data_IF_766176992295
#
_entry.id   IF_766176992295
#
_cell.length_a   1.000
_cell.length_b   1.000
_cell.length_c   1.000
_cell.angle_alpha   90.00
_cell.angle_beta   90.00
_cell.angle_gamma   90.00
#
_symmetry.space_group_name_H-M   'P 1'
#
loop_
_entity.id
_entity.type
_entity.pdbx_description
1 polymer ?
#
# COMPACT_ATOMS: atom_id res chain seq x y z
N UNK A 1 -8.27 6.29 5.94
CA UNK A 1 -9.51 7.13 6.18
C UNK A 1 -10.47 6.52 5.33
N UNK A 2 -11.60 6.59 5.17
CA UNK A 2 -12.58 6.76 4.05
C UNK A 2 -12.25 8.20 2.92
N UNK A 3 -12.16 8.24 1.71
CA UNK A 3 -12.10 9.08 1.23
C UNK A 3 -10.81 10.21 1.12
N UNK A 4 -9.56 9.98 1.93
CA UNK A 4 -8.81 10.47 1.92
C UNK A 4 -8.08 10.60 0.61
N UNK A 5 -6.92 11.05 -0.20
CA UNK A 5 -6.53 11.54 -0.80
C UNK A 5 -5.60 9.75 -1.56
N UNK A 6 -5.66 9.56 -2.72
CA UNK A 6 -4.48 8.95 -3.26
C UNK A 6 -2.97 8.68 -3.59
N UNK A 7 -3.48 10.02 -4.31
CA UNK A 7 -1.81 10.61 -3.91
C UNK A 7 -1.43 10.98 -2.94
N UNK A 8 -0.02 11.26 -2.30
CA UNK A 8 0.34 11.48 -1.21
C UNK A 8 0.29 12.96 -0.84
N UNK A 9 -0.05 13.60 0.36
CA UNK A 9 -0.85 14.71 0.80
C UNK A 9 0.26 15.40 1.67
N UNK A 10 -0.14 16.66 1.98
CA UNK A 10 0.11 17.15 3.03
C UNK A 10 -0.96 17.61 4.45
N UNK A 11 -1.11 17.00 5.56
CA UNK A 11 -1.91 17.02 6.63
C UNK A 11 -1.22 18.37 7.36
N UNK A 12 -2.38 19.30 7.61
CA UNK A 12 -1.57 20.51 8.76
C UNK A 12 -2.18 20.43 9.72
N UNK A 13 -1.57 20.23 10.63
CA UNK A 13 -1.99 20.20 12.03
C UNK A 13 -1.62 21.56 13.02
N UNK A 14 -2.04 21.74 14.15
CA UNK A 14 -1.85 22.82 14.55
C UNK A 14 -0.53 23.21 15.35
N UNK A 15 0.01 21.65 15.38
CA UNK A 15 0.97 21.59 15.83
C UNK A 15 2.78 21.72 14.41
N UNK A 16 2.31 21.49 13.50
CA UNK A 16 3.16 21.43 12.16
C UNK A 16 2.39 21.10 11.05
N UNK A 17 3.11 20.63 10.07
CA UNK A 17 2.64 19.50 8.96
C UNK A 17 3.40 17.95 9.06
N UNK A 18 2.47 16.84 8.47
CA UNK A 18 3.09 15.89 8.21
C UNK A 18 3.01 15.38 6.54
N UNK A 19 3.69 15.16 6.11
CA UNK A 19 3.45 14.15 5.03
C UNK A 19 2.91 12.66 5.03
N UNK A 20 1.74 12.16 4.25
CA UNK A 20 1.63 11.22 4.16
C UNK A 20 1.72 10.55 2.81
N UNK A 21 1.98 9.13 3.25
CA UNK A 21 1.88 8.21 1.72
C UNK A 21 1.31 7.28 1.84
N UNK A 22 -0.03 7.47 1.18
CA UNK A 22 -1.30 6.11 1.13
C UNK A 22 -0.55 4.96 0.32
N UNK A 23 -0.82 3.96 1.05
CA UNK A 23 -1.17 2.58 0.34
C UNK A 23 -1.17 2.45 -0.82
N UNK A 24 -0.84 2.06 -2.07
CA UNK A 24 -1.44 1.88 -3.58
C UNK A 24 -2.69 1.53 -3.05
N UNK A 25 -3.69 1.88 -3.88
CA UNK A 25 -5.01 1.45 -4.30
C UNK A 25 -5.45 1.36 -5.58
N UNK A 26 -6.43 1.14 -6.43
CA UNK A 26 -6.78 1.47 -7.44
C UNK A 26 -8.98 1.26 -7.23
N UNK A 27 -9.09 1.87 -8.35
CA UNK A 27 -10.26 2.46 -7.89
C UNK A 27 -11.61 1.00 -9.01
N UNK A 28 -12.13 0.31 -8.62
CA UNK A 28 -13.04 -0.52 -9.12
C UNK A 28 -14.68 -0.15 -8.60
N UNK A 29 -14.94 -0.10 -9.74
CA UNK A 29 -16.89 0.50 -9.20
C UNK A 29 -16.80 1.38 -7.74
N UNK A 30 -16.37 2.24 -7.93
CA UNK A 30 -16.00 3.43 -6.91
C UNK A 30 -15.55 3.01 -5.28
N UNK A 31 -15.15 1.71 -5.11
CA UNK A 31 -14.35 1.27 -4.56
C UNK A 31 -13.02 1.29 -4.37
N UNK A 32 -11.65 1.41 -3.30
CA UNK A 32 -10.80 1.47 -3.26
C UNK A 32 -10.11 0.33 -2.96
N UNK A 33 -9.72 -0.83 -4.03
CA UNK A 33 -9.06 -1.83 -3.94
C UNK A 33 -7.34 -1.76 -3.95
N UNK A 34 -6.86 -2.60 -3.12
CA UNK A 34 -5.56 -3.05 -2.33
C UNK A 34 -4.84 -3.34 -3.95
N UNK A 35 -3.63 -2.73 -3.46
CA UNK A 35 -2.89 -3.26 -4.92
C UNK A 35 -1.72 -4.25 -4.72
N UNK A 36 -1.16 -3.54 -3.34
CA UNK A 36 0.21 -4.15 -3.12
C UNK A 36 0.46 -3.46 -1.34
N UNK A 37 1.25 -4.50 -0.78
CA UNK A 37 0.81 -4.08 0.81
C UNK A 37 0.68 -5.41 1.60
N UNK A 38 1.54 -5.94 2.14
CA UNK A 38 1.40 -6.69 3.19
C UNK A 38 0.20 -8.37 2.93
N UNK A 39 -0.31 -8.18 2.99
CA UNK A 39 -0.93 -9.78 3.35
C UNK A 39 -1.83 -9.96 1.90
N UNK A 40 -2.09 -8.32 1.35
CA UNK A 40 -3.18 -8.77 0.21
C UNK A 40 -1.73 -9.21 -1.20
N UNK A 41 -0.31 -8.62 -1.04
CA UNK A 41 0.73 -8.87 -1.81
C UNK A 41 0.61 -10.93 -1.92
N UNK A 42 0.23 -11.15 -0.73
CA UNK A 42 0.49 -12.82 -0.43
C UNK A 42 -1.08 -13.19 -1.12
N UNK A 43 -1.91 -13.04 -0.51
CA UNK A 43 -3.20 -14.02 -0.83
C UNK A 43 -3.43 -13.65 -2.13
N UNK A 44 -3.89 -12.19 -2.73
CA UNK A 44 -3.99 -12.06 -4.02
C UNK A 44 -3.35 -12.83 -5.23
N UNK A 45 -3.95 -13.00 -6.38
CA UNK A 45 -3.63 -13.69 -7.36
C UNK A 45 -2.41 -12.78 -7.95
N UNK A 46 -1.40 -12.82 -8.54
CA UNK A 46 -0.41 -12.15 -9.54
C UNK A 46 -1.24 -11.38 -10.71
N UNK A 47 -1.54 -11.54 -11.11
CA UNK A 47 -2.49 -11.18 -12.32
C UNK A 47 -3.31 -10.21 -11.30
N UNK A 48 -3.80 -10.23 -10.76
CA UNK A 48 -4.50 -8.63 -9.69
C UNK A 48 -3.26 -7.57 -9.86
N UNK A 49 -2.28 -8.07 -8.92
CA UNK A 49 -1.26 -7.17 -8.17
C UNK A 49 -0.98 -6.19 -9.81
N UNK A 50 -1.10 -6.78 -11.03
CA UNK A 50 0.05 -6.48 -12.29
C UNK A 50 -1.34 -5.86 -12.78
N UNK A 51 -2.73 -6.25 -12.53
CA UNK A 51 -4.33 -5.35 -13.16
C UNK A 51 -3.74 -3.98 -12.24
N UNK A 52 -3.45 -4.31 -10.66
CA UNK A 52 -3.49 -2.50 -9.81
C UNK A 52 -2.73 -2.21 -10.37
N UNK A 53 -1.77 -2.19 -10.52
CA UNK A 53 -0.29 -1.53 -10.90
C UNK A 53 -0.43 -0.79 -12.27
N UNK A 54 -1.04 -1.29 -13.19
CA UNK A 54 -1.07 -0.84 -14.71
C UNK A 54 -1.70 0.64 -14.61
N UNK A 55 -3.27 -0.35 -13.69
CA UNK A 55 -4.61 0.93 -13.46
C UNK A 55 -3.84 2.21 -12.76
N UNK A 56 -2.89 2.57 -11.54
CA UNK A 56 -2.46 3.39 -10.84
C UNK A 56 -1.39 3.70 -11.56
N UNK A 57 -0.73 3.33 -12.72
CA UNK A 57 0.44 3.74 -13.59
C UNK A 57 -0.50 4.73 -14.39
N UNK A 58 -1.56 4.46 -14.99
CA UNK A 58 -2.29 5.25 -15.54
C UNK A 58 -2.54 6.46 -15.57
N UNK A 59 -3.56 5.95 -13.86
CA UNK A 59 -3.32 7.41 -13.19
C UNK A 59 -2.58 8.34 -12.54
N UNK A 60 -1.31 7.94 -12.79
CA UNK A 60 -0.09 8.80 -12.92
C UNK A 60 0.35 8.98 -11.65
N UNK A 61 -0.29 7.85 -10.80
CA UNK A 61 0.08 7.21 -9.46
C UNK A 61 1.49 6.91 -8.83
N UNK A 62 2.17 7.29 -7.71
CA UNK A 62 3.41 6.48 -7.35
C UNK A 62 2.85 4.94 -6.79
N UNK A 63 3.43 3.64 -6.89
CA UNK A 63 3.50 2.23 -6.56
C UNK A 63 3.93 2.63 -4.86
N UNK A 64 3.26 2.25 -4.02
CA UNK A 64 3.95 2.21 -2.55
C UNK A 64 3.84 1.13 -1.77
N UNK A 65 4.48 -0.35 -1.57
CA UNK A 65 4.46 -1.43 -1.27
C UNK A 65 4.70 -1.67 0.08
N UNK A 66 4.39 -2.34 0.78
CA UNK A 66 5.35 -2.67 2.47
C UNK A 66 5.41 -3.91 2.56
N UNK A 67 6.26 -4.75 3.42
CA UNK A 67 5.69 -6.18 3.05
C UNK A 67 6.40 -6.63 4.60
N UNK A 68 6.21 -6.94 5.91
CA UNK A 68 6.70 -7.69 7.02
C UNK A 68 7.83 -8.57 6.60
N UNK A 69 9.06 -8.77 7.40
CA UNK A 69 9.90 -9.98 7.19
C UNK A 69 9.23 -11.03 6.94
N UNK A 70 8.56 -11.29 8.10
CA UNK A 70 7.69 -12.68 8.37
C UNK A 70 7.06 -12.95 6.84
N UNK A 71 6.27 -12.08 5.76
CA UNK A 71 5.81 -12.49 4.65
C UNK A 71 6.72 -13.16 3.59
N UNK A 72 7.79 -13.24 3.68
CA UNK A 72 8.66 -13.25 3.18
C UNK A 72 9.64 -14.99 3.53
N UNK A 73 9.53 -14.70 4.69
CA UNK A 73 10.16 -16.06 5.29
C UNK A 73 9.08 -17.36 5.27
N UNK A 74 9.35 -18.54 4.58
CA UNK A 74 8.21 -19.76 4.38
C UNK A 74 8.92 -20.40 5.52
N UNK A 75 10.22 -20.48 6.23
CA UNK A 75 10.99 -21.42 6.93
C UNK A 75 9.89 -20.79 8.31
N UNK A 76 9.27 -20.00 8.73
CA UNK A 76 9.05 -19.39 10.18
C UNK A 76 7.96 -20.72 10.73
N UNK A 77 8.36 -20.53 12.17
CA UNK A 77 7.27 -21.98 12.94
C UNK A 77 5.65 -21.35 12.74
N UNK A 78 4.97 -22.58 12.60
CA UNK A 78 4.03 -22.49 12.28
C UNK A 78 3.05 -22.57 13.25
N UNK A 79 2.17 -21.98 13.83
CA UNK A 79 1.49 -21.56 14.99
C UNK A 79 0.13 -22.34 15.27
N UNK A 80 -0.25 -22.87 16.01
CA UNK A 80 -1.70 -23.37 16.40
C UNK A 80 -2.51 -22.47 15.82
N UNK A 81 -3.71 -22.59 15.59
CA UNK A 81 -4.94 -21.47 15.60
C UNK A 81 -5.91 -21.71 14.70
N UNK A 82 -6.89 -20.85 15.34
CA UNK A 82 -8.16 -20.81 14.07
C UNK A 82 -7.69 -20.73 12.47
N UNK A 83 -8.64 -21.65 11.85
CA UNK A 83 -8.51 -21.64 10.66
C UNK A 83 -8.21 -20.39 9.69
N UNK A 84 -9.07 -19.39 9.89
CA UNK A 84 -9.24 -17.95 9.06
C UNK A 84 -7.58 -17.44 9.78
N UNK A 85 -7.35 -17.58 10.99
CA UNK A 85 -5.79 -16.54 11.26
C UNK A 85 -4.68 -17.61 10.37
N UNK A 86 -4.90 -19.32 10.53
CA UNK A 86 -3.68 -20.09 9.59
C UNK A 86 -3.60 -19.87 8.19
N UNK A 87 -5.14 -19.38 7.53
CA UNK A 87 -5.35 -19.51 5.76
C UNK A 87 -4.09 -17.94 5.57
N UNK A 88 -4.93 -16.45 6.65
CA UNK A 88 -4.29 -14.74 6.42
C UNK A 88 -3.02 -15.30 6.80
N UNK A 89 -2.54 -15.86 7.70
CA UNK A 89 -0.57 -15.92 7.94
C UNK A 89 -0.36 -16.57 6.98
N UNK A 90 -0.31 -18.02 6.55
CA UNK A 90 0.26 -19.22 5.56
C UNK A 90 0.47 -19.04 4.36
N UNK A 91 -0.78 -18.43 3.72
CA UNK A 91 -1.45 -18.52 2.44
C UNK A 91 0.06 -17.92 1.52
N UNK A 92 0.30 -18.65 0.65
CA UNK A 92 1.39 -18.71 -0.70
C UNK A 92 2.72 -17.72 0.15
N UNK A 93 3.07 -18.09 1.17
CA UNK A 93 4.36 -17.47 1.87
C UNK A 93 5.92 -17.70 1.06
N UNK A 94 5.98 -19.20 0.31
CA UNK A 94 6.88 -19.51 -0.39
C UNK A 94 6.62 -18.75 -1.59
N UNK A 95 5.57 -18.50 -2.23
CA UNK A 95 5.59 -17.22 -3.18
C UNK A 95 5.71 -15.86 -3.14
N UNK A 96 5.46 -15.37 -1.95
CA UNK A 96 5.46 -13.96 -2.04
C UNK A 96 6.99 -12.70 -2.03
N UNK A 97 7.95 -13.68 -2.19
CA UNK A 97 9.15 -12.99 -1.91
C UNK A 97 9.32 -12.82 -3.75
N UNK A 98 9.32 -13.96 -4.70
CA UNK A 98 9.54 -13.82 -5.74
C UNK A 98 8.37 -12.99 -7.02
N UNK A 99 7.06 -12.77 -6.00
CA UNK A 99 6.34 -11.54 -6.21
C UNK A 99 6.60 -10.47 -6.05
N UNK A 100 7.10 -10.08 -4.66
CA UNK A 100 7.98 -8.90 -4.31
C UNK A 100 8.98 -8.62 -5.73
N UNK A 101 9.96 -9.27 -5.92
CA UNK A 101 11.04 -8.90 -7.05
C UNK A 101 10.30 -9.08 -7.99
N UNK A 102 9.45 -9.71 -8.81
CA UNK A 102 9.00 -9.21 -10.07
C UNK A 102 8.65 -8.14 -10.18
N UNK A 103 7.66 -7.26 -8.94
CA UNK A 103 6.79 -6.15 -8.91
C UNK A 103 7.88 -5.15 -8.30
N UNK A 104 9.57 -5.16 -7.74
CA UNK A 104 9.87 -4.29 -7.70
C UNK A 104 10.87 -3.64 -8.86
N UNK A 105 11.25 -5.23 -9.80
CA UNK A 105 11.77 -5.14 -11.29
C UNK A 105 10.74 -4.33 -12.31
N UNK A 106 10.16 -4.75 -11.98
CA UNK A 106 8.53 -3.63 -13.04
C UNK A 106 8.35 -2.58 -13.16
N UNK A 107 9.66 -1.60 -12.38
CA UNK A 107 9.01 -0.02 -12.57
C UNK A 107 10.62 0.27 -11.15
N UNK A 108 11.43 1.42 -11.57
CA UNK A 108 12.15 2.39 -10.93
C UNK A 108 12.21 2.10 -8.96
N UNK A 109 12.17 1.71 -8.41
CA UNK A 109 11.67 1.82 -7.44
C UNK A 109 12.71 2.62 -6.49
N UNK A 110 12.67 3.40 -5.51
CA UNK A 110 13.58 4.45 -4.64
C UNK A 110 13.10 4.22 -2.87
N UNK A 111 13.91 5.16 -2.11
CA UNK A 111 13.29 5.58 -1.03
C UNK A 111 12.53 6.68 -1.14
N UNK A 112 11.50 7.06 0.19
CA UNK A 112 10.92 8.28 -0.26
C UNK A 112 11.39 9.22 0.20
N UNK A 113 12.64 9.86 0.68
CA UNK A 113 13.55 10.68 1.02
C UNK A 113 13.76 10.90 -0.80
N UNK A 114 13.86 9.98 -1.91
CA UNK A 114 14.59 10.55 -3.28
C UNK A 114 13.80 10.69 -3.94
N UNK A 115 12.22 10.34 -3.56
CA UNK A 115 11.40 10.09 -4.73
C UNK A 115 10.69 11.10 -5.16
N UNK A 116 10.75 12.75 -4.42
CA UNK A 116 10.30 13.82 -4.73
C UNK A 116 9.04 13.87 -4.60
N UNK A 117 8.45 12.62 -4.04
CA UNK A 117 6.66 12.68 -3.69
C UNK A 117 6.42 13.71 -2.94
N UNK A 118 7.60 14.11 -1.37
CA UNK A 118 7.10 14.70 -0.57
C UNK A 118 7.25 16.59 -1.34
N UNK A 119 7.67 16.94 -2.03
CA UNK A 119 7.54 18.14 -2.83
C UNK A 119 6.16 18.71 -3.70
N UNK A 120 5.87 17.76 -4.02
CA UNK A 120 4.16 17.38 -4.99
C UNK A 120 3.27 17.30 -4.17
N UNK A 121 3.72 17.05 -2.94
CA UNK A 121 2.15 16.88 -1.86
C UNK A 121 1.45 17.48 -1.70
N UNK A 122 -0.08 17.90 -1.93
CA UNK A 122 -0.54 18.86 -1.85
C UNK A 122 -1.30 18.96 -0.20
N UNK A 123 -1.67 20.14 0.08
CA UNK A 123 -2.46 20.23 1.63
C UNK A 123 -3.75 19.94 1.44
N UNK A 124 -3.69 19.22 2.76
CA UNK A 124 -5.28 18.51 3.33
C UNK A 124 -5.71 18.77 4.53
N UNK A 125 -6.70 19.06 4.73
CA UNK A 125 -6.86 19.98 5.85
C UNK A 125 -7.96 18.58 6.60
N UNK A 126 -7.32 17.61 7.22
CA UNK A 126 -8.18 16.59 8.19
C UNK A 126 -9.13 17.63 9.09
N UNK A 127 -8.83 18.26 9.49
CA UNK A 127 -10.21 18.58 10.96
C UNK A 127 -11.32 19.08 9.81
N UNK A 128 -11.08 19.73 8.81
CA UNK A 128 -12.02 20.45 7.80
C UNK A 128 -12.98 18.60 6.94
N UNK A 129 -11.79 17.96 6.66
CA UNK A 129 -12.31 16.59 6.61
C UNK A 129 -13.05 15.42 7.23
N UNK A 130 -12.61 15.64 8.87
CA UNK A 130 -13.49 15.26 9.53
C UNK A 130 -14.50 15.81 10.31
N UNK A 131 -14.54 16.97 10.18
CA UNK A 131 -16.15 18.06 10.59
C UNK A 131 -16.19 18.64 11.66
N UNK A 132 -14.39 18.45 11.76
CA UNK A 132 -14.11 19.95 13.08
C UNK A 132 -14.37 21.22 12.68
N UNK A 133 -14.59 22.52 13.11
CA UNK A 133 -14.51 23.56 12.52
C UNK A 133 -13.46 24.20 14.06
N UNK A 134 -12.43 24.96 13.03
CA UNK A 134 -10.89 25.26 13.51
C UNK A 134 -11.04 26.11 15.00
#
# INVERSE_FOLDING_TARGET
MPRAPRSPFRVITSSGSLIEFPITTFRVRGHNMPVAGGGYLRILPEWYTKWGIRSVCREGLPIICYVHPWEIDPAQPRLPGRLTSRLRHYTNLSKTYGRLDKMLRSAPFTSFRDSGLAAIAKDFNLYAHLGYQN
#
